data_IF_897284330132
#
_entry.id   IF_897284330132
#
_cell.length_a   1.000
_cell.length_b   1.000
_cell.length_c   1.000
_cell.angle_alpha   90.00
_cell.angle_beta   90.00
_cell.angle_gamma   90.00
#
_symmetry.space_group_name_H-M   'P 1'
#
loop_
_entity.id
_entity.type
_entity.pdbx_description
1 polymer ?
#
# COMPACT_ATOMS: atom_id res chain seq x y z
N UNK A 1 -9.91 4.67 -5.24
CA UNK A 1 -9.65 5.60 -4.39
C UNK A 1 -8.49 6.55 -4.08
N UNK A 2 -8.22 7.76 -3.54
CA UNK A 2 -7.24 8.36 -4.16
C UNK A 2 -6.28 7.93 -3.12
N UNK A 3 -5.16 8.24 -3.83
CA UNK A 3 -3.46 8.58 -2.92
C UNK A 3 -3.44 8.25 -1.62
N UNK A 4 -4.00 10.06 -1.93
CA UNK A 4 -3.29 9.74 0.07
C UNK A 4 -4.55 9.42 0.84
N UNK A 5 -5.72 8.58 0.06
CA UNK A 5 -6.65 7.90 1.53
C UNK A 5 -5.73 6.60 1.81
N UNK A 6 -5.40 6.12 0.54
CA UNK A 6 -4.96 4.91 0.64
C UNK A 6 -3.67 4.91 1.42
N UNK A 7 -3.18 5.60 0.59
CA UNK A 7 -1.31 5.58 1.86
C UNK A 7 -1.69 5.92 3.14
N UNK A 8 -2.64 6.61 3.54
CA UNK A 8 -3.46 6.67 5.02
C UNK A 8 -3.58 5.49 5.75
N UNK A 9 -4.77 4.47 4.85
CA UNK A 9 -4.82 3.31 5.59
C UNK A 9 -3.14 2.60 5.61
N UNK A 10 -2.36 2.71 4.66
CA UNK A 10 -1.25 1.78 4.51
C UNK A 10 -0.27 2.08 5.88
N UNK A 11 -0.19 3.32 6.25
CA UNK A 11 0.36 4.10 7.43
C UNK A 11 -0.15 3.62 8.85
N UNK A 12 -1.34 3.40 8.85
CA UNK A 12 -2.38 3.06 9.43
C UNK A 12 -2.41 1.44 10.33
N UNK A 13 -2.05 0.53 9.42
CA UNK A 13 -1.44 -0.59 9.53
C UNK A 13 -0.27 -1.09 9.44
N UNK A 14 0.38 0.09 9.73
CA UNK A 14 2.17 -0.19 9.77
C UNK A 14 3.36 -0.27 8.93
N UNK A 15 2.41 -0.15 7.55
CA UNK A 15 3.38 -0.31 6.16
C UNK A 15 3.79 1.18 5.93
N UNK A 16 5.36 0.96 5.28
CA UNK A 16 6.12 2.16 5.27
C UNK A 16 6.79 2.22 3.58
N UNK A 17 6.68 3.33 3.43
CA UNK A 17 7.14 4.05 2.21
C UNK A 17 8.55 3.72 1.58
N UNK A 18 8.83 3.03 0.57
CA UNK A 18 10.28 3.26 -0.17
C UNK A 18 10.25 3.13 -1.36
N UNK A 19 11.02 3.75 -1.91
CA UNK A 19 11.36 4.07 -3.57
C UNK A 19 11.04 3.12 -4.24
N UNK A 20 10.72 2.75 -5.44
CA UNK A 20 10.51 2.08 -6.61
C UNK A 20 11.18 2.68 -7.77
N UNK A 21 10.45 1.64 -8.60
CA UNK A 21 11.02 2.18 -10.21
C UNK A 21 10.18 3.15 -10.74
N UNK A 22 10.74 4.70 -10.96
CA UNK A 22 9.88 5.03 -11.69
C UNK A 22 9.02 6.26 -10.91
N UNK A 23 7.39 6.25 -10.68
CA UNK A 23 6.15 6.54 -9.75
C UNK A 23 6.05 5.76 -9.10
N UNK A 24 6.60 4.27 -8.49
CA UNK A 24 6.42 2.96 -7.94
C UNK A 24 6.74 3.57 -6.64
N UNK A 25 6.16 2.82 -5.47
CA UNK A 25 6.28 3.15 -4.33
C UNK A 25 6.12 1.58 -3.90
N UNK A 26 7.06 1.39 -3.35
CA UNK A 26 6.91 0.04 -2.50
C UNK A 26 6.60 0.18 -0.74
N UNK A 27 5.38 -0.22 -0.72
CA UNK A 27 5.16 -0.30 0.83
C UNK A 27 5.04 -1.79 1.38
N UNK A 28 5.81 -1.38 2.70
CA UNK A 28 6.22 -2.99 3.04
C UNK A 28 5.46 -2.95 4.53
N UNK A 29 5.14 -4.11 5.16
CA UNK A 29 4.49 -4.44 6.50
C UNK A 29 5.43 -4.57 7.15
N UNK A 30 5.65 -3.97 9.17
CA UNK A 30 6.87 -4.76 9.49
C UNK A 30 6.92 -6.71 9.32
N UNK A 31 5.91 -7.27 9.06
CA UNK A 31 5.69 -8.66 8.81
C UNK A 31 6.05 -8.94 7.40
N UNK A 32 6.78 -7.89 6.45
CA UNK A 32 7.40 -8.35 5.10
C UNK A 32 5.86 -8.59 3.89
N UNK A 33 4.99 -8.11 4.45
CA UNK A 33 4.01 -8.13 3.29
C UNK A 33 4.23 -6.56 2.62
N UNK A 34 4.01 -6.67 0.95
CA UNK A 34 3.97 -5.85 0.36
C UNK A 34 2.92 -5.33 -0.61
N UNK A 35 3.04 -3.73 -0.65
CA UNK A 35 1.75 -3.54 -1.71
C UNK A 35 2.59 -2.08 -2.33
N UNK A 36 2.17 -2.54 -3.92
CA UNK A 36 3.07 -1.29 -4.57
C UNK A 36 2.24 -0.07 -5.32
N UNK A 37 2.12 0.99 -4.75
CA UNK A 37 1.12 1.77 -5.22
C UNK A 37 2.02 2.68 -6.43
N UNK A 38 1.19 2.84 -7.08
CA UNK A 38 1.75 4.23 -7.85
C UNK A 38 1.40 5.34 -7.43
N UNK A 39 2.54 6.25 -7.70
CA UNK A 39 2.13 7.81 -7.34
C UNK A 39 1.44 8.80 -8.44
N UNK A 40 0.37 8.63 -7.99
CA UNK A 40 -0.92 9.64 -8.73
C UNK A 40 -1.83 9.82 -7.80
N UNK A 41 -2.70 11.18 -8.16
CA UNK A 41 -3.88 11.43 -7.56
C UNK A 41 -4.88 10.46 -6.68
N UNK A 42 -5.51 9.61 -8.04
CA UNK A 42 -6.30 8.30 -7.95
C UNK A 42 -5.57 7.15 -8.40
N UNK A 43 -5.51 6.48 -7.07
CA UNK A 43 -5.47 4.95 -7.63
C UNK A 43 -6.35 4.23 -8.49
N UNK A 44 -5.69 3.46 -9.69
CA UNK A 44 -6.96 2.61 -10.25
C UNK A 44 -7.38 1.33 -9.14
N UNK A 45 -8.56 0.77 -9.64
CA UNK A 45 -9.32 -0.18 -8.79
C UNK A 45 -8.53 -1.07 -8.66
N UNK A 46 -7.87 -1.50 -9.59
CA UNK A 46 -7.06 -2.68 -9.30
C UNK A 46 -5.06 -2.21 -8.26
N UNK A 47 -4.81 -1.54 -8.13
CA UNK A 47 -3.83 -0.90 -7.47
C UNK A 47 -4.50 -0.59 -5.79
N UNK A 48 -6.08 -0.12 -5.68
CA UNK A 48 -6.48 -0.07 -4.50
C UNK A 48 -6.27 -1.60 -4.02
N UNK A 49 -7.28 -2.67 -4.92
CA UNK A 49 -7.75 -3.81 -4.63
C UNK A 49 -6.64 -4.22 -3.91
N UNK A 50 -5.80 -4.53 -4.82
CA UNK A 50 -4.25 -4.86 -4.00
C UNK A 50 -3.24 -4.76 -2.82
N UNK A 51 -3.75 -3.31 -2.47
CA UNK A 51 -3.42 -2.64 -1.56
C UNK A 51 -4.03 -3.16 -0.02
N UNK A 52 -5.87 -3.16 -0.72
CA UNK A 52 -6.43 -3.45 0.79
C UNK A 52 -5.98 -5.09 1.15
N UNK A 53 -6.11 -5.61 0.16
CA UNK A 53 -5.57 -7.54 0.52
C UNK A 53 -4.51 -7.61 1.05
N UNK A 54 -3.54 -5.95 0.72
CA UNK A 54 -2.10 -6.05 1.86
C UNK A 54 -2.36 -5.46 2.97
N UNK A 55 -3.10 -4.89 3.10
CA UNK A 55 -3.46 -4.47 4.63
C UNK A 55 -4.14 -5.82 5.29
N UNK A 56 -5.08 -6.05 4.84
CA UNK A 56 -5.76 -7.60 5.17
C UNK A 56 -4.89 -8.53 5.90
N UNK A 57 -4.00 -8.54 4.68
CA UNK A 57 -3.01 -10.24 5.18
C UNK A 57 -1.80 -9.50 6.47
N UNK A 58 -1.59 -8.68 6.24
CA UNK A 58 -0.60 -8.08 7.34
C UNK A 58 -1.35 -8.04 8.48
N UNK A 59 -2.78 -8.13 8.56
CA UNK A 59 -3.30 -7.94 9.89
C UNK A 59 -3.68 -9.27 10.66
N UNK A 60 -3.97 -10.19 9.44
CA UNK A 60 -3.99 -11.62 9.33
C UNK A 60 -3.07 -12.47 10.20
N UNK A 61 -1.71 -12.11 9.93
CA UNK A 61 -0.43 -12.21 10.43
C UNK A 61 0.06 -11.94 11.71
N UNK A 62 -1.31 -10.96 12.61
CA UNK A 62 -0.07 -10.54 13.78
C UNK A 62 -1.31 -11.72 14.67
#
# INVERSE_FOLDING_TARGET
MKYRELTALLRAAGFRPRPGKGDHEIWTSPGGVRAVIVRDTECSPKVTRDALAAIRQAQKED
#
